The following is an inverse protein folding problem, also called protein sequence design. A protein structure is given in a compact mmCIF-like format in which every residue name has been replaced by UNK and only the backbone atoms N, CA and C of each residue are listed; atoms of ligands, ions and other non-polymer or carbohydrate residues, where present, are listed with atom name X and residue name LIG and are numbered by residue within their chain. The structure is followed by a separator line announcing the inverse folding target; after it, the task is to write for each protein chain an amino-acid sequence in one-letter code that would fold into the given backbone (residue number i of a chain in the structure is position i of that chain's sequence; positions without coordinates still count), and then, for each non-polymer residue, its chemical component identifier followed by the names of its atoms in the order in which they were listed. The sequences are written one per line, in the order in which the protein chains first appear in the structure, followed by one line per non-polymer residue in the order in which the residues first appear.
data_IF_297231325048
#
_entry.id   IF_297231325048
#
_cell.length_a   1.000
_cell.length_b   1.000
_cell.length_c   1.000
_cell.angle_alpha   90.00
_cell.angle_beta   90.00
_cell.angle_gamma   90.00
#
_symmetry.space_group_name_H-M   'P 1'
#
loop_
_entity.id
_entity.type
_entity.pdbx_description
1 polymer ?
#
# COMPACT_ATOMS: atom_id res chain seq x y z
N UNK A 1 14.64 18.17 -9.51
CA UNK A 1 12.92 18.48 -9.82
C UNK A 1 12.38 17.86 -8.42
N UNK A 2 11.29 18.33 -8.29
CA UNK A 2 10.60 17.88 -7.24
C UNK A 2 9.18 17.70 -7.68
N UNK A 3 8.56 16.74 -8.10
CA UNK A 3 7.56 16.59 -8.34
C UNK A 3 6.25 16.35 -7.49
N UNK A 4 5.38 16.72 -7.39
CA UNK A 4 4.08 16.47 -6.15
C UNK A 4 3.07 16.06 -6.90
N UNK A 5 2.62 14.87 -6.55
CA UNK A 5 1.51 14.69 -6.61
C UNK A 5 -0.07 14.34 -5.83
N UNK A 6 -0.79 14.82 -6.17
CA UNK A 6 -2.40 14.44 -4.55
C UNK A 6 -3.31 13.68 -5.53
N UNK A 7 -4.09 12.70 -5.37
CA UNK A 7 -4.71 11.81 -6.01
C UNK A 7 -5.91 11.28 -4.79
N UNK A 8 -7.11 12.29 -5.19
CA UNK A 8 -7.96 11.61 -3.57
C UNK A 8 -9.42 11.68 -4.65
N UNK A 9 -10.36 10.27 -4.00
CA UNK A 9 -11.35 9.80 -4.23
C UNK A 9 -12.41 9.71 -2.73
N UNK A 10 -13.49 10.87 -2.77
CA UNK A 10 -14.25 10.72 -1.86
C UNK A 10 -15.50 9.97 -1.87
N UNK A 11 -15.76 9.17 -1.47
CA UNK A 11 -16.27 8.19 -1.16
C UNK A 11 -16.58 6.99 0.54
N UNK A 12 -16.32 5.83 0.14
CA UNK A 12 -16.11 4.74 1.14
C UNK A 12 -14.35 4.41 1.02
N UNK A 13 -13.60 4.59 2.16
CA UNK A 13 -12.79 4.12 2.63
C UNK A 13 -12.33 2.60 1.91
N UNK A 14 -11.24 2.49 1.10
CA UNK A 14 -10.45 1.25 1.07
C UNK A 14 -11.08 0.05 1.50
N UNK A 15 -11.14 -0.39 2.57
CA UNK A 15 -11.97 -1.21 4.00
C UNK A 15 -13.27 -1.10 3.35
N UNK A 16 -14.01 0.09 4.17
CA UNK A 16 -15.57 -0.29 3.70
C UNK A 16 -16.10 -0.49 2.38
N UNK A 17 -15.04 -0.08 1.58
CA UNK A 17 -15.78 -0.06 -0.24
C UNK A 17 -15.75 -2.06 -0.36
N UNK A 18 -14.73 -2.36 0.39
CA UNK A 18 -13.95 -3.89 0.01
C UNK A 18 -14.98 -4.84 0.97
N UNK A 19 -15.30 -4.49 2.31
CA UNK A 19 -16.49 -5.14 3.21
C UNK A 19 -17.87 -5.11 2.55
N UNK A 20 -17.98 -4.04 1.60
CA UNK A 20 -19.69 -4.08 0.99
C UNK A 20 -19.81 -4.80 -0.23
N UNK A 21 -18.46 -5.78 -0.64
CA UNK A 21 -18.24 -6.31 -1.83
C UNK A 21 -18.28 -8.19 -0.77
N UNK A 22 -18.16 -7.80 -0.11
CA UNK A 22 -17.50 -9.42 0.75
C UNK A 22 -18.34 -10.52 0.07
N UNK A 23 -19.42 -10.16 0.08
CA UNK A 23 -20.35 -11.86 -0.36
C UNK A 23 -19.96 -11.69 -1.98
N UNK A 24 -19.63 -11.26 -2.66
CA UNK A 24 -19.27 -10.90 -4.00
C UNK A 24 -17.91 -12.07 -4.64
N UNK A 25 -17.28 -11.35 -3.58
CA UNK A 25 -15.76 -11.68 -3.32
C UNK A 25 -15.27 -12.50 -2.48
N UNK A 26 -16.30 -13.66 -2.55
CA UNK A 26 -15.40 -14.44 -0.73
C UNK A 26 -14.61 -14.96 -0.97
N UNK A 27 -13.63 -15.43 -2.42
CA UNK A 27 -12.62 -16.32 -2.38
C UNK A 27 -11.47 -15.02 -1.91
N UNK A 28 -11.59 -14.36 -2.08
CA UNK A 28 -10.55 -12.94 -2.00
C UNK A 28 -10.55 -12.68 -0.24
N UNK A 29 -12.15 -12.52 -0.11
CA UNK A 29 -11.84 -11.78 0.88
C UNK A 29 -11.54 -13.07 2.28
N UNK A 30 -11.61 -13.95 1.80
CA UNK A 30 -11.15 -15.42 3.09
C UNK A 30 -9.46 -15.43 2.97
N UNK A 31 -9.03 -14.87 1.64
CA UNK A 31 -7.34 -14.99 1.40
C UNK A 31 -6.82 -13.90 2.36
N UNK A 32 -7.36 -12.83 2.32
CA UNK A 32 -6.88 -11.31 3.19
C UNK A 32 -7.27 -12.00 4.87
N UNK A 33 -8.80 -12.68 5.63
CA UNK A 33 -8.82 -12.50 6.32
C UNK A 33 -7.93 -14.09 6.74
N UNK A 34 -7.37 -14.61 6.13
CA UNK A 34 -6.22 -15.73 6.47
C UNK A 34 -5.42 -14.94 6.87
N UNK A 35 -4.88 -14.38 6.05
CA UNK A 35 -3.82 -13.60 5.70
C UNK A 35 -3.57 -12.51 7.53
N UNK A 36 -4.84 -12.10 7.77
CA UNK A 36 -4.77 -11.34 8.99
C UNK A 36 -5.17 -12.21 10.46
N UNK A 37 -5.20 -13.22 10.17
CA UNK A 37 -5.05 -14.45 11.24
C UNK A 37 -4.59 -14.64 11.35
N UNK A 38 -3.30 -15.06 10.18
CA UNK A 38 -1.98 -15.16 10.67
C UNK A 38 -1.29 -14.14 11.19
N UNK A 39 -1.16 -12.75 10.98
CA UNK A 39 -0.79 -11.78 11.60
C UNK A 39 -0.93 -11.48 12.93
N UNK A 40 -2.38 -11.95 13.10
CA UNK A 40 -2.95 -11.97 14.82
C UNK A 40 -2.59 -12.47 15.50
N UNK A 41 -2.20 -13.59 15.32
CA UNK A 41 -1.30 -14.62 15.65
C UNK A 41 0.49 -14.01 16.30
N UNK A 42 0.61 -13.14 15.47
CA UNK A 42 2.13 -12.27 15.79
C UNK A 42 2.12 -11.38 16.98
N UNK A 43 0.70 -10.69 17.36
CA UNK A 43 0.34 -9.65 17.82
C UNK A 43 1.13 -9.84 19.28
N UNK A 44 1.56 -8.88 19.86
CA UNK A 44 2.14 -8.69 21.68
C UNK A 44 1.47 -7.28 21.60
N UNK A 45 1.96 -7.36 23.04
CA UNK A 45 1.13 -5.95 23.92
C UNK A 45 1.55 -4.72 23.43
N UNK A 46 2.69 -4.77 22.36
CA UNK A 46 3.47 -3.67 22.18
C UNK A 46 3.31 -3.21 20.34
N UNK A 47 2.66 -4.35 19.60
CA UNK A 47 3.01 -4.53 18.29
C UNK A 47 1.46 -5.16 18.01
N UNK A 48 0.90 -4.54 18.17
CA UNK A 48 -0.89 -4.82 17.18
C UNK A 48 -1.33 -4.29 16.32
N UNK A 49 -2.28 -4.26 14.98
CA UNK A 49 -2.90 -3.45 14.20
C UNK A 49 -3.90 -3.88 13.98
N UNK A 50 -4.75 -3.08 14.02
CA UNK A 50 -6.44 -3.23 13.26
C UNK A 50 -6.68 -4.03 12.00
N UNK A 51 -7.61 -4.76 11.90
CA UNK A 51 -7.92 -4.86 10.84
C UNK A 51 -8.36 -4.25 9.91
N UNK A 52 -8.50 -2.76 10.13
CA UNK A 52 -8.98 -2.04 8.77
C UNK A 52 -7.59 -1.79 8.05
N UNK A 53 -6.48 -1.68 8.88
CA UNK A 53 -5.36 -1.39 8.39
C UNK A 53 -4.87 -2.69 7.74
N UNK A 54 -4.57 -3.53 8.47
CA UNK A 54 -3.53 -4.61 7.72
C UNK A 54 -4.97 -4.92 6.54
N UNK A 55 -6.48 -5.17 6.35
CA UNK A 55 -6.76 -4.93 5.18
C UNK A 55 -6.90 -4.06 4.21
N UNK A 56 -6.40 -2.94 4.46
CA UNK A 56 -5.92 -1.74 3.64
C UNK A 56 -4.76 -2.11 3.52
N UNK A 57 -3.79 -2.41 3.75
CA UNK A 57 -2.44 -2.53 3.20
C UNK A 57 -2.42 -3.48 2.01
N UNK A 58 -3.03 -5.14 2.23
CA UNK A 58 -3.08 -6.32 2.11
C UNK A 58 -3.89 -5.83 0.32
N UNK A 59 -5.30 -4.82 0.25
CA UNK A 59 -5.81 -4.56 -0.78
C UNK A 59 -4.63 -3.66 -1.86
N UNK A 60 -3.56 -3.38 -1.54
CA UNK A 60 -2.45 -2.56 -2.57
C UNK A 60 -1.83 -3.33 -3.34
N UNK A 61 -1.73 -4.99 -2.84
CA UNK A 61 -1.15 -5.76 -3.43
C UNK A 61 -2.12 -6.36 -4.68
N UNK A 62 -0.86 -6.80 -5.43
CA UNK A 62 -1.16 -7.08 -7.00
C UNK A 62 -2.61 -8.45 -7.28
N UNK A 63 -3.36 -8.34 -7.62
CA UNK A 63 -4.29 -9.23 -7.70
C UNK A 63 -5.85 -8.98 -6.78
N UNK A 64 -5.28 -7.95 -6.11
CA UNK A 64 -6.34 -7.74 -5.20
C UNK A 64 -7.57 -6.41 -5.51
N UNK A 65 -8.61 -6.76 -5.85
CA UNK A 65 -9.83 -5.53 -6.02
C UNK A 65 -11.00 -6.20 -5.63
N UNK A 66 -11.82 -5.14 -5.16
CA UNK A 66 -13.52 -5.15 -4.58
C UNK A 66 -14.01 -5.67 -6.01
N UNK A 67 -13.48 -5.23 -7.46
CA UNK A 67 -14.61 -5.39 -8.48
C UNK A 67 -13.81 -6.47 -8.95
N UNK A 68 -13.01 -7.26 -8.80
CA UNK A 68 -12.31 -8.98 -9.58
C UNK A 68 -13.69 -9.71 -9.40
N UNK A 69 -14.46 -9.93 -9.35
CA UNK A 69 -15.83 -10.76 -9.21
C UNK A 69 -16.81 -10.09 -10.91
N UNK A 70 -15.76 -8.65 -11.35
CA UNK A 70 -16.61 -8.30 -12.22
C UNK A 70 -15.75 -8.50 -13.19
N UNK A 71 -14.48 -7.91 -13.29
CA UNK A 71 -13.44 -8.00 -14.26
C UNK A 71 -12.28 -8.93 -13.46
N UNK A 72 -12.03 -10.23 -13.97
CA UNK A 72 -10.90 -11.02 -13.44
C UNK A 72 -9.19 -9.95 -13.81
N UNK A 73 -8.94 -9.12 -14.47
CA UNK A 73 -7.80 -8.38 -14.76
C UNK A 73 -7.60 -7.00 -13.76
N UNK A 74 -8.56 -7.17 -13.38
CA UNK A 74 -8.39 -5.77 -12.43
C UNK A 74 -7.77 -6.23 -11.26
N UNK A 75 -6.80 -5.38 -10.33
CA UNK A 75 -6.34 -5.79 -9.40
C UNK A 75 -4.94 -4.58 -9.43
N UNK A 76 -4.10 -4.55 -10.32
CA UNK A 76 -2.89 -4.46 -10.42
C UNK A 76 -2.90 -2.85 -10.75
N UNK A 77 -3.74 -2.31 -10.60
CA UNK A 77 -3.09 -0.56 -11.07
C UNK A 77 -2.41 -0.12 -9.91
N UNK A 78 -2.76 -0.46 -8.87
CA UNK A 78 -2.24 0.41 -7.86
C UNK A 78 -1.01 0.05 -7.44
N UNK A 79 -0.53 -1.36 -7.57
CA UNK A 79 1.03 -2.05 -7.84
C UNK A 79 1.46 -1.58 -8.63
N UNK A 80 0.96 -1.38 -10.13
CA UNK A 80 1.64 -0.45 -10.96
C UNK A 80 2.58 0.77 -10.84
N UNK A 81 1.40 1.47 -9.94
CA UNK A 81 1.87 3.05 -9.45
C UNK A 81 2.80 3.35 -8.46
N UNK A 82 2.91 2.09 -7.37
CA UNK A 82 3.53 1.95 -6.62
C UNK A 82 5.13 1.67 -6.96
N UNK A 83 5.36 0.26 -7.76
CA UNK A 83 6.40 0.14 -8.92
C UNK A 83 6.60 1.54 -9.54
N UNK A 84 6.04 2.17 -10.22
CA UNK A 84 6.48 3.14 -11.17
C UNK A 84 6.87 3.90 -9.67
N UNK A 85 6.20 4.38 -8.81
CA UNK A 85 7.10 5.53 -7.88
C UNK A 85 8.22 4.91 -6.80
N UNK A 86 8.16 3.51 -6.74
CA UNK A 86 9.66 2.98 -6.29
C UNK A 86 10.78 2.87 -7.13
N UNK A 87 10.34 2.93 -8.83
CA UNK A 87 11.47 2.72 -9.37
C UNK A 87 12.44 4.26 -9.80
N UNK A 88 10.91 4.84 -10.28
CA UNK A 88 11.19 6.89 -10.20
C UNK A 88 12.18 7.27 -8.80
N UNK A 89 12.04 6.79 -7.62
CA UNK A 89 12.53 7.11 -6.31
C UNK A 89 13.75 6.58 -5.80
N UNK A 90 14.53 5.52 -6.56
CA UNK A 90 15.30 4.63 -6.14
C UNK A 90 16.34 5.16 -7.34
N UNK A 91 15.96 5.68 -8.61
CA UNK A 91 16.74 6.46 -9.41
C UNK A 91 17.68 8.05 -9.14
N UNK A 92 16.71 8.00 -8.24
CA UNK A 92 16.50 9.71 -7.97
C UNK A 92 17.46 10.16 -6.70
N UNK A 93 17.96 8.84 -5.86
CA UNK A 93 18.54 9.31 -4.52
C UNK A 93 20.03 9.34 -4.81
N UNK A 94 19.84 11.01 -5.06
CA UNK A 94 21.41 12.09 -4.49
C UNK A 94 21.40 12.57 -3.46
N UNK A 95 21.63 12.08 -2.36
CA UNK A 95 21.80 13.25 -0.98
C UNK A 95 21.25 12.28 0.03
N UNK A 96 21.09 13.00 1.07
CA UNK A 96 20.20 12.61 2.26
C UNK A 96 19.00 13.28 2.61
N UNK A 97 19.29 14.41 2.09
CA UNK A 97 17.88 15.53 2.22
C UNK A 97 16.77 15.32 1.23
N UNK A 98 16.85 14.35 -0.19
CA UNK A 98 16.02 14.26 -1.03
C UNK A 98 15.31 12.62 -0.76
N UNK A 99 14.22 12.52 -0.07
CA UNK A 99 13.64 10.72 -0.48
C UNK A 99 12.44 11.76 -0.20
N UNK A 100 11.89 10.14 -1.33
CA UNK A 100 10.88 10.12 -2.52
C UNK A 100 9.87 9.52 -0.98
N UNK A 101 8.81 9.99 -1.10
CA UNK A 101 7.83 9.30 -0.27
C UNK A 101 6.38 9.21 -0.82
N UNK A 102 5.35 8.12 -0.54
CA UNK A 102 4.30 8.27 -0.89
C UNK A 102 3.13 7.83 0.71
N UNK A 103 2.35 8.42 0.86
CA UNK A 103 1.20 8.58 1.63
C UNK A 103 0.34 7.85 1.13
N UNK A 104 -0.49 6.83 1.69
CA UNK A 104 -1.96 6.45 1.18
C UNK A 104 -2.90 6.87 2.28
N UNK A 105 -3.71 7.38 2.46
CA UNK A 105 -4.31 7.31 3.74
C UNK A 105 -6.50 7.26 3.17
N UNK A 106 -6.52 6.06 4.25
CA UNK A 106 -8.26 5.69 3.61
C UNK A 106 -8.50 5.41 4.95
N UNK A 107 -9.79 5.59 5.64
CA UNK A 107 -10.70 5.68 6.31
C UNK A 107 -10.19 5.52 7.35
N UNK A 108 -9.89 4.83 8.43
CA UNK A 108 -8.89 5.17 9.71
C UNK A 108 -7.14 4.74 10.12
N UNK A 109 -6.91 4.28 8.20
CA UNK A 109 -5.52 4.02 8.07
C UNK A 109 -4.36 4.98 7.41
N UNK A 110 -3.62 5.42 7.52
CA UNK A 110 -2.58 5.56 7.43
C UNK A 110 -0.90 4.87 7.05
N UNK A 111 -0.92 4.70 5.48
CA UNK A 111 0.60 4.03 5.47
C UNK A 111 1.19 4.77 4.67
N UNK A 112 2.66 4.83 5.20
CA UNK A 112 3.56 5.40 4.32
C UNK A 112 4.58 4.71 3.32
N UNK A 113 4.73 4.48 2.43
CA UNK A 113 5.84 4.20 1.73
C UNK A 113 7.01 5.20 1.32
N UNK A 114 8.93 4.73 1.61
CA UNK A 114 9.69 5.54 1.28
C UNK A 114 10.83 4.31 0.53
N UNK A 115 12.04 5.04 -0.35
CA UNK A 115 13.13 4.35 -0.55
C UNK A 115 13.41 2.97 0.01
N UNK A 116 13.11 2.62 1.34
CA UNK A 116 13.23 1.51 1.86
C UNK A 116 12.68 0.52 2.02
N UNK A 117 11.10 0.84 1.68
CA UNK A 117 9.58 -0.18 2.08
C UNK A 117 9.30 0.44 0.59
N UNK A 118 9.52 -0.88 -0.43
CA UNK A 118 9.02 -0.85 -1.89
C UNK A 118 9.11 -2.08 -2.44
N UNK A 119 7.21 -1.89 -3.38
CA UNK A 119 7.13 -3.19 -3.94
C UNK A 119 8.56 -4.61 -4.32
N UNK A 120 8.04 -5.88 -3.96
CA UNK A 120 9.13 -6.82 -4.14
C UNK A 120 8.22 -8.04 -5.39
N UNK A 121 8.97 -8.92 -5.95
CA UNK A 121 8.49 -9.76 -6.53
C UNK A 121 8.36 -11.27 -5.60
N UNK A 122 7.07 -11.73 -5.18
CA UNK A 122 6.67 -13.08 -4.82
C UNK A 122 6.26 -13.96 -5.59
N UNK A 123 7.11 -14.93 -5.85
CA UNK A 123 6.34 -15.96 -6.75
C UNK A 123 6.33 -14.78 -8.59
N UNK A 124 4.97 -14.87 -8.57
CA UNK A 124 4.66 -14.05 -10.01
C UNK A 124 3.82 -12.88 -9.77
N UNK A 125 3.97 -12.72 -8.45
CA UNK A 125 2.89 -11.12 -7.69
C UNK A 125 4.03 -10.38 -7.25
N UNK A 126 3.59 -9.03 -7.73
CA UNK A 126 4.08 -8.12 -6.88
C UNK A 126 3.48 -7.99 -5.63
N UNK A 127 4.72 -7.52 -4.38
CA UNK A 127 3.85 -7.31 -2.66
C UNK A 127 4.15 -6.37 -2.33
N UNK A 128 3.59 -5.51 -1.53
CA UNK A 128 4.38 -4.66 -0.66
C UNK A 128 4.13 -5.14 0.97
N UNK A 129 4.82 -5.12 1.55
CA UNK A 129 4.88 -5.81 2.75
C UNK A 129 5.14 -4.49 4.11
N UNK A 130 5.74 -3.43 3.74
CA UNK A 130 5.97 -2.52 5.07
C UNK A 130 6.66 -2.68 5.95
N UNK A 131 7.38 -3.80 6.08
CA UNK A 131 8.71 -4.09 6.98
C UNK A 131 10.31 -4.66 5.84
N UNK A 132 11.19 -4.37 7.26
CA UNK A 132 12.27 -4.45 6.77
C UNK A 132 13.42 -5.52 6.01
N UNK A 133 11.74 -7.12 6.49
CA UNK A 133 12.26 -7.88 6.36
C UNK A 133 11.91 -8.22 4.60
N UNK A 134 11.13 -7.68 4.36
CA UNK A 134 10.50 -7.70 2.31
C UNK A 134 9.80 -8.68 2.58
N UNK A 135 8.98 -9.00 3.40
CA UNK A 135 7.83 -10.39 3.53
C UNK A 135 6.61 -9.96 3.93
N UNK A 136 5.72 -10.81 3.48
CA UNK A 136 4.59 -11.09 3.54
C UNK A 136 3.90 -11.45 5.23
N UNK A 137 5.28 -12.56 5.61
CA UNK A 137 4.84 -13.61 6.26
C UNK A 137 4.88 -12.24 8.03
N UNK A 138 5.31 -11.90 8.08
CA UNK A 138 6.00 -10.87 9.02
C UNK A 138 5.51 -9.70 8.77
N UNK A 139 4.50 -9.03 10.00
CA UNK A 139 3.62 -7.69 10.50
C UNK A 139 4.55 -6.62 9.98
N UNK A 140 3.85 -5.82 9.35
CA UNK A 140 4.37 -4.46 9.26
C UNK A 140 5.11 -3.66 10.31
N UNK A 141 5.81 -2.76 9.93
CA UNK A 141 6.69 -2.05 11.05
C UNK A 141 5.68 -0.77 11.46
N UNK A 142 5.68 -0.77 12.58
CA UNK A 142 4.41 0.77 13.07
C UNK A 142 4.79 1.56 12.49
N UNK A 143 5.94 1.92 11.59
CA UNK A 143 6.54 3.64 11.35
C UNK A 143 5.67 3.54 9.71
N UNK A 144 5.85 2.72 9.49
CA UNK A 144 4.78 2.46 8.13
C UNK A 144 3.61 2.32 7.85
N UNK A 145 2.72 1.60 8.88
CA UNK A 145 1.37 1.70 8.89
C UNK A 145 0.74 2.08 9.91
N UNK A 146 -0.34 2.84 10.07
CA UNK A 146 -0.52 3.26 11.43
C UNK A 146 -2.07 3.47 11.45
N UNK A 147 -3.14 3.65 12.57
CA UNK A 147 -4.22 3.37 12.51
C UNK A 147 -4.51 5.39 13.26
N UNK A 148 -5.23 5.45 12.77
CA UNK A 148 -5.85 6.82 13.18
C UNK A 148 -7.53 7.11 13.62
N UNK A 149 -7.29 7.80 14.58
CA UNK A 149 -8.70 7.80 15.12
C UNK A 149 -9.76 8.50 14.73
N UNK A 150 -9.23 9.40 14.06
CA UNK A 150 -10.23 10.01 12.98
C UNK A 150 -10.35 9.45 11.69
N UNK A 151 -11.60 9.10 11.22
CA UNK A 151 -12.00 8.83 10.24
C UNK A 151 -12.33 9.86 8.72
N UNK A 152 -11.21 9.27 7.66
CA UNK A 152 -11.06 9.95 6.85
C UNK A 152 -11.77 9.24 5.65
N UNK A 153 -12.84 10.10 4.94
CA UNK A 153 -13.81 9.59 3.58
C UNK A 153 -13.16 9.69 2.52
N UNK A 154 -13.63 8.16 2.22
CA UNK A 154 -12.01 7.93 0.55
C UNK A 154 -10.63 7.39 1.10
N UNK A 155 -10.22 7.48 -0.01
CA UNK A 155 -8.60 7.72 0.01
C UNK A 155 -7.99 8.40 -0.66
N UNK A 156 -6.70 8.88 -0.42
CA UNK A 156 -6.02 9.93 -0.41
C UNK A 156 -4.62 9.34 -0.91
N UNK A 157 -4.57 9.61 -1.99
CA UNK A 157 -2.55 9.38 -1.89
C UNK A 157 -1.88 10.82 -2.53
N UNK A 158 -0.57 11.00 -1.64
CA UNK A 158 0.00 12.31 -1.52
C UNK A 158 1.49 11.15 -1.75
N UNK A 159 1.57 11.84 -2.98
CA UNK A 159 3.37 11.35 -3.53
C UNK A 159 4.10 12.55 -3.82
N UNK A 160 5.45 12.55 -3.23
CA UNK A 160 6.54 13.52 -3.69
C UNK A 160 7.54 12.58 -4.35
N UNK A 161 8.10 12.54 -5.43
CA UNK A 161 9.30 12.27 -5.85
C UNK A 161 10.09 13.48 -6.43
N UNK A 162 11.65 12.74 -6.18
CA UNK A 162 12.93 13.86 -6.70
C UNK A 162 13.15 12.95 -7.73
N UNK A 163 13.34 13.87 -8.96
CA UNK A 163 14.28 13.35 -10.22
C UNK A 163 15.59 14.14 -10.33
N UNK A 164 16.59 13.48 -10.58
CA UNK A 164 17.53 13.82 -11.00
C UNK A 164 17.67 14.47 -12.22
N UNK A 165 18.37 15.45 -12.20
CA UNK A 165 19.21 15.99 -13.89
C UNK A 165 19.17 14.72 -14.57
N UNK A 166 20.12 13.84 -14.30
CA UNK A 166 20.52 12.41 -15.39
C UNK A 166 19.25 11.72 -15.17
N UNK A 167 18.19 11.57 -14.65
CA UNK A 167 17.28 10.88 -15.53
C UNK A 167 16.37 11.66 -16.57
N UNK A 168 16.44 13.04 -16.84
CA UNK A 168 15.39 13.75 -17.26
C UNK A 168 16.75 14.11 -18.92
N UNK A 169 17.83 13.89 -18.84
CA UNK A 169 19.19 13.65 -19.72
C UNK A 169 18.41 12.55 -20.50
N UNK A 170 18.15 11.57 -19.97
CA UNK A 170 17.94 9.93 -20.39
C UNK A 170 16.47 9.48 -21.30
N UNK A 171 15.94 10.53 -21.20
CA UNK A 171 14.30 10.37 -21.75
C UNK A 171 14.37 11.35 -23.38
#
# INVERSE_FOLDING_TARGET
VELNLVIFNLGDSMYDAFEKTKEDNGAIYNKLENSYLQHKRQFTLFKRFEKESLFTLYMLNEGISRLKFKDPSRGNGTMQFLKAFADLGTKAALGEDSKSCLNVISGHTVLTCDDEVVPFVNGTHLIISLNSQKNNKDLPDSQYLKYYSRYIPGTFIDCKIYITDNFVENI
#
